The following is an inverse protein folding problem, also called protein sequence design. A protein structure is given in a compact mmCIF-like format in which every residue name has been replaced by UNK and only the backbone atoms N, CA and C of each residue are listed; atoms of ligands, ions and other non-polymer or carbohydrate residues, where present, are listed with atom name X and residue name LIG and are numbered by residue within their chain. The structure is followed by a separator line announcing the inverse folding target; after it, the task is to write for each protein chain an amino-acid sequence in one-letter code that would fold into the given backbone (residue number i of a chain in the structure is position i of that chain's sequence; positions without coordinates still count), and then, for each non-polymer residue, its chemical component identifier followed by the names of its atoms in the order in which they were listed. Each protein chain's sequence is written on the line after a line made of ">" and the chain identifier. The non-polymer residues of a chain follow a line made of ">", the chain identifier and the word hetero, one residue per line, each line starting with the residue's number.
data_IF_709971484889
#
_entry.id   IF_709971484889
#
_cell.length_a   1.000
_cell.length_b   1.000
_cell.length_c   1.000
_cell.angle_alpha   90.00
_cell.angle_beta   90.00
_cell.angle_gamma   90.00
#
_symmetry.space_group_name_H-M   'P 1'
#
loop_
_entity.id
_entity.type
_entity.pdbx_description
1 polymer ?
#
# COMPACT_ATOMS: atom_id res chain seq x y z
N UNK A 1 -4.78 31.39 -11.76
CA UNK A 1 -6.37 31.17 -12.48
C UNK A 1 -6.03 29.48 -12.69
N UNK A 2 -5.77 28.58 -11.71
CA UNK A 2 -5.47 27.07 -12.20
C UNK A 2 -7.11 26.83 -11.63
N UNK A 3 -8.46 27.20 -12.79
CA UNK A 3 -9.61 26.89 -12.66
C UNK A 3 -10.31 25.62 -13.82
N UNK A 4 -8.92 25.07 -13.95
CA UNK A 4 -9.34 23.76 -14.74
C UNK A 4 -9.25 22.48 -13.64
N UNK A 5 -10.39 22.04 -12.63
CA UNK A 5 -9.87 20.51 -12.32
C UNK A 5 -9.67 19.52 -13.10
N UNK A 6 -8.35 19.25 -12.79
CA UNK A 6 -7.59 18.58 -13.85
C UNK A 6 -8.60 17.08 -14.03
N UNK A 7 -8.97 16.52 -12.55
CA UNK A 7 -10.06 15.21 -12.71
C UNK A 7 -11.62 15.67 -12.65
N UNK A 8 -11.73 15.12 -13.65
CA UNK A 8 -13.70 15.24 -13.54
C UNK A 8 -13.89 14.88 -12.23
N UNK A 9 -15.24 15.47 -12.28
CA UNK A 9 -16.01 15.13 -10.75
C UNK A 9 -16.68 13.46 -10.42
N UNK A 10 -16.49 12.92 -12.14
CA UNK A 10 -17.34 11.87 -11.68
C UNK A 10 -15.92 10.58 -11.52
N UNK A 11 -14.42 10.92 -11.40
CA UNK A 11 -13.60 10.16 -11.96
C UNK A 11 -13.14 10.16 -10.26
N UNK A 12 -12.74 8.76 -9.90
CA UNK A 12 -11.97 8.13 -8.42
C UNK A 12 -10.37 7.97 -8.51
N UNK A 13 -9.52 8.68 -8.72
CA UNK A 13 -8.05 8.55 -8.66
C UNK A 13 -7.51 8.01 -7.30
N UNK A 14 -7.05 6.51 -7.27
CA UNK A 14 -6.18 6.22 -6.85
C UNK A 14 -4.99 6.32 -6.95
N UNK A 15 -3.72 6.65 -5.99
CA UNK A 15 -2.10 6.93 -6.30
C UNK A 15 -1.46 6.35 -5.36
N UNK A 16 -0.20 5.61 -5.35
CA UNK A 16 1.05 5.63 -4.26
C UNK A 16 1.65 7.14 -4.69
N UNK A 17 1.98 7.49 -3.33
CA UNK A 17 2.86 8.19 -3.12
C UNK A 17 3.65 8.06 -1.50
N UNK A 18 4.87 8.81 -1.61
CA UNK A 18 5.41 9.15 -0.10
C UNK A 18 4.22 10.22 0.96
N UNK A 19 3.60 9.97 2.10
CA UNK A 19 3.57 11.00 3.26
C UNK A 19 3.95 11.61 4.11
N UNK A 20 4.34 12.49 4.17
CA UNK A 20 4.93 13.14 5.31
C UNK A 20 4.40 13.40 6.57
N UNK A 21 4.95 13.61 8.02
CA UNK A 21 4.03 13.83 8.95
C UNK A 21 5.27 14.08 10.49
N UNK A 22 5.11 15.37 10.20
CA UNK A 22 6.04 15.76 11.24
C UNK A 22 7.75 15.25 10.44
N UNK A 23 8.30 14.05 11.47
CA UNK A 23 9.66 13.44 11.20
C UNK A 23 9.39 12.06 10.64
N UNK A 24 7.89 11.30 10.45
CA UNK A 24 7.55 10.11 10.24
C UNK A 24 7.11 10.55 8.08
N UNK A 25 8.28 9.51 7.65
CA UNK A 25 7.54 9.37 6.02
C UNK A 25 6.99 7.98 6.17
N UNK A 26 5.92 7.82 5.36
CA UNK A 26 4.90 6.58 5.16
C UNK A 26 5.46 6.56 3.47
N UNK A 27 5.10 5.26 3.14
CA UNK A 27 4.49 4.70 2.09
C UNK A 27 3.38 4.60 1.85
N UNK A 28 2.31 5.60 1.50
CA UNK A 28 1.34 5.45 1.30
C UNK A 28 0.22 5.54 0.17
N UNK A 29 -0.99 5.04 0.10
CA UNK A 29 -1.82 5.49 -0.89
C UNK A 29 -2.99 6.16 -0.71
N UNK A 30 -3.40 7.11 -1.72
CA UNK A 30 -4.35 8.17 -1.90
C UNK A 30 -5.35 7.44 -2.26
N UNK A 31 -6.42 7.79 -1.74
CA UNK A 31 -7.55 8.51 -2.82
C UNK A 31 -8.28 9.91 -2.65
N UNK A 32 -8.47 10.08 -4.19
CA UNK A 32 -8.29 11.35 -4.55
C UNK A 32 -10.32 11.76 -5.26
N UNK A 33 -10.99 12.45 -5.00
CA UNK A 33 -12.13 12.63 -5.75
C UNK A 33 -12.43 14.26 -5.53
N UNK A 34 -13.23 14.35 -7.20
CA UNK A 34 -13.62 16.36 -6.66
C UNK A 34 -11.91 16.98 -6.83
N UNK A 35 -11.15 16.64 -7.00
CA UNK A 35 -9.64 17.18 -7.04
C UNK A 35 -9.29 17.43 -5.19
N UNK A 36 -9.63 16.86 -4.53
CA UNK A 36 -9.18 16.46 -3.39
C UNK A 36 -9.06 15.41 -2.42
N UNK A 37 -7.83 15.47 -1.50
CA UNK A 37 -7.77 13.80 -0.96
C UNK A 37 -8.71 13.71 -0.09
N UNK A 38 -9.38 12.40 -0.43
CA UNK A 38 -10.85 12.40 0.82
C UNK A 38 -10.22 11.58 1.70
N UNK A 39 -9.60 10.43 1.11
CA UNK A 39 -8.67 9.72 2.40
C UNK A 39 -7.16 8.95 1.86
N UNK A 40 -6.36 8.32 3.04
CA UNK A 40 -5.40 7.67 2.63
C UNK A 40 -5.17 6.37 3.32
N UNK A 41 -4.38 5.31 2.88
CA UNK A 41 -3.83 4.04 3.43
C UNK A 41 -2.15 4.58 3.72
N UNK A 42 -2.04 4.38 5.19
CA UNK A 42 -0.19 4.05 5.26
C UNK A 42 -0.02 2.93 5.30
N UNK A 43 1.23 2.26 4.68
CA UNK A 43 2.08 0.67 4.72
C UNK A 43 1.98 0.56 6.40
N UNK A 44 1.31 -0.54 6.44
CA UNK A 44 1.46 -1.14 8.03
C UNK A 44 2.57 -1.93 8.05
N UNK A 45 2.98 -2.91 6.98
CA UNK A 45 4.14 -3.73 7.06
C UNK A 45 4.79 -3.37 5.74
N UNK A 46 6.28 -2.84 6.71
CA UNK A 46 7.09 -2.49 5.72
C UNK A 46 7.91 -3.68 5.34
N UNK A 47 8.86 -3.48 4.29
CA UNK A 47 9.86 -4.57 3.81
C UNK A 47 11.13 -3.90 4.63
N UNK A 48 12.27 -5.23 5.34
CA UNK A 48 13.24 -4.91 6.09
C UNK A 48 14.60 -4.44 4.57
N UNK A 49 15.37 -3.92 5.01
CA UNK A 49 16.24 -3.56 4.05
C UNK A 49 15.78 -2.55 2.72
N UNK A 50 14.33 -2.38 2.84
CA UNK A 50 14.33 -1.49 1.24
C UNK A 50 13.45 -0.73 1.97
N UNK A 51 12.39 -0.20 2.69
CA UNK A 51 11.75 0.02 3.10
C UNK A 51 12.46 0.46 4.61
N UNK A 52 12.94 -0.12 5.45
CA UNK A 52 13.42 0.13 7.01
C UNK A 52 14.64 -0.52 6.96
N UNK A 53 15.41 -0.25 8.05
CA UNK A 53 16.84 -1.00 8.68
C UNK A 53 16.92 -1.37 9.52
N UNK A 54 16.70 -2.57 10.12
CA UNK A 54 16.78 -3.36 11.38
C UNK A 54 17.25 -3.06 12.28
N UNK A 55 16.76 -3.06 13.86
CA UNK A 55 17.84 -2.48 14.74
C UNK A 55 19.13 -3.23 14.79
N UNK A 56 18.95 -4.52 14.25
CA UNK A 56 20.53 -5.61 14.41
C UNK A 56 21.45 -5.75 13.61
N UNK A 57 21.16 -4.83 12.14
CA UNK A 57 21.71 -4.54 11.04
C UNK A 57 22.22 -3.01 11.62
N UNK A 58 21.75 -2.01 12.20
CA UNK A 58 22.12 -0.75 12.62
C UNK A 58 23.27 -0.91 14.13
N UNK A 59 23.44 -2.21 14.77
CA UNK A 59 24.59 -2.51 15.40
C UNK A 59 25.68 -3.06 15.07
N UNK A 60 25.76 -3.50 13.48
CA UNK A 60 26.95 -3.75 12.43
C UNK A 60 28.31 -2.50 12.35
N UNK A 61 29.40 -2.18 13.29
CA UNK A 61 29.92 -1.04 13.07
C UNK A 61 30.24 -1.17 11.84
N UNK A 62 30.87 -1.51 10.53
CA UNK A 62 30.71 -1.48 9.51
C UNK A 62 29.87 -0.53 8.59
N UNK A 63 28.57 -0.88 9.33
CA UNK A 63 27.02 -0.39 8.12
C UNK A 63 26.52 0.63 8.76
N UNK A 64 26.79 0.82 10.25
CA UNK A 64 25.82 1.63 10.68
C UNK A 64 26.22 3.20 10.20
N UNK A 65 27.63 3.49 10.55
CA UNK A 65 27.62 5.25 9.72
C UNK A 65 28.27 5.28 8.66
N UNK A 66 28.38 4.66 7.52
CA UNK A 66 28.99 4.68 6.40
C UNK A 66 27.72 4.26 5.39
N UNK A 67 27.08 3.47 5.75
CA UNK A 67 25.86 3.06 4.71
C UNK A 67 24.42 3.24 4.91
N UNK A 68 23.98 3.71 6.08
CA UNK A 68 22.57 3.41 6.17
C UNK A 68 22.30 5.69 6.24
N UNK A 69 21.63 5.40 5.30
CA UNK A 69 20.85 7.29 5.36
C UNK A 69 19.54 7.71 5.92
N UNK A 70 19.17 8.24 6.76
CA UNK A 70 17.94 7.96 7.69
C UNK A 70 16.40 8.11 7.05
N UNK A 71 16.61 7.82 5.83
CA UNK A 71 15.52 7.73 4.69
C UNK A 71 14.58 6.69 4.84
N UNK A 72 14.07 6.55 6.26
CA UNK A 72 13.20 5.27 6.24
C UNK A 72 12.16 5.40 6.91
N UNK A 73 11.04 4.71 5.77
CA UNK A 73 9.71 4.41 6.02
C UNK A 73 9.16 4.45 7.68
N UNK A 74 8.13 4.93 7.76
CA UNK A 74 7.24 4.48 9.31
C UNK A 74 6.17 3.73 9.06
N UNK A 75 5.84 2.76 9.40
CA UNK A 75 4.88 1.91 9.83
C UNK A 75 3.52 2.25 10.46
N UNK A 76 2.63 2.22 10.03
CA UNK A 76 1.10 2.47 10.24
C UNK A 76 0.95 1.89 11.22
N UNK A 77 -0.34 2.05 12.42
CA UNK A 77 -0.44 1.06 13.44
C UNK A 77 -1.42 0.34 12.99
N UNK A 78 -2.68 1.33 11.92
CA UNK A 78 -3.66 0.68 11.40
C UNK A 78 -3.95 1.20 10.09
N UNK A 79 -4.21 0.44 9.16
CA UNK A 79 -4.56 0.51 7.83
C UNK A 79 -5.87 0.75 7.77
N UNK A 80 -6.47 1.74 7.64
CA UNK A 80 -8.09 2.08 7.20
C UNK A 80 -8.92 1.51 5.77
N UNK A 81 -9.14 0.70 5.71
CA UNK A 81 -10.16 0.94 4.40
C UNK A 81 -10.74 1.90 3.60
N UNK A 82 -10.62 1.99 2.19
CA UNK A 82 -11.75 3.37 1.85
C UNK A 82 -13.07 2.89 1.60
N UNK A 83 -13.89 3.66 1.81
CA UNK A 83 -15.41 3.79 1.76
C UNK A 83 -16.14 4.72 0.54
N UNK A 84 -15.73 4.08 -0.72
CA UNK A 84 -15.54 4.74 -1.89
C UNK A 84 -17.18 4.53 -2.53
N UNK A 85 -18.11 5.53 -2.16
CA UNK A 85 -19.32 5.57 -2.69
C UNK A 85 -20.47 4.45 -1.72
N UNK A 86 -21.82 4.79 -1.55
CA UNK A 86 -22.58 4.02 -0.73
C UNK A 86 -22.31 2.44 -0.80
N UNK A 87 -21.84 2.21 -0.17
CA UNK A 87 -21.65 0.54 0.49
C UNK A 87 -20.26 -0.70 -0.26
N UNK A 88 -19.63 0.92 -1.12
CA UNK A 88 -18.30 -0.53 -1.55
C UNK A 88 -17.06 0.06 -0.69
N UNK A 89 -16.34 -1.05 0.07
CA UNK A 89 -15.32 -0.76 0.35
C UNK A 89 -14.13 -1.31 -0.36
N UNK A 90 -13.05 -0.55 -0.41
CA UNK A 90 -11.67 -0.82 -0.85
C UNK A 90 -11.18 -1.30 -0.21
N UNK A 91 -10.17 -2.34 0.28
CA UNK A 91 -9.15 -3.21 0.99
C UNK A 91 -8.18 -2.63 0.80
N UNK A 92 -6.73 -1.74 0.85
CA UNK A 92 -5.77 -1.58 0.20
C UNK A 92 -4.63 -2.44 0.55
N UNK A 93 -3.84 -2.57 0.37
CA UNK A 93 -2.58 -3.32 0.29
C UNK A 93 -1.42 -2.67 -0.77
N UNK A 94 -0.37 -2.73 -0.41
CA UNK A 94 1.09 -1.81 -0.97
C UNK A 94 2.09 -3.06 -0.77
N UNK A 95 2.59 -3.61 -2.00
CA UNK A 95 3.76 -4.48 -1.98
C UNK A 95 3.25 -5.68 -1.66
N UNK A 96 4.59 -6.50 -0.45
CA UNK A 96 4.54 -6.77 0.39
C UNK A 96 3.27 -7.45 0.90
N UNK A 97 2.30 -6.54 1.12
CA UNK A 97 1.17 -6.64 2.23
C UNK A 97 0.73 -7.11 1.83
N UNK A 98 0.23 -7.60 0.43
CA UNK A 98 -0.70 -8.74 0.06
C UNK A 98 -0.49 -9.92 0.51
N UNK A 99 0.94 -10.31 0.85
CA UNK A 99 0.97 -11.77 1.25
C UNK A 99 1.03 -11.82 2.77
N UNK A 100 0.82 -11.00 3.60
CA UNK A 100 0.55 -10.62 5.13
C UNK A 100 -0.89 -9.69 5.83
N UNK A 101 -1.86 -9.14 4.61
CA UNK A 101 -2.72 -8.41 4.69
C UNK A 101 -3.69 -9.28 5.80
N UNK A 102 -4.22 -8.00 6.74
CA UNK A 102 -5.12 -8.05 8.12
C UNK A 102 -6.23 -9.13 7.36
N UNK A 103 -6.74 -9.10 6.58
CA UNK A 103 -7.84 -10.34 5.92
C UNK A 103 -7.56 -11.92 5.22
N UNK A 104 -6.06 -11.99 5.57
CA UNK A 104 -5.99 -13.52 5.55
C UNK A 104 -6.04 -14.41 6.77
N UNK A 105 -6.67 -13.76 7.61
CA UNK A 105 -6.95 -14.92 8.57
C UNK A 105 -8.47 -14.30 9.72
N UNK A 106 -9.34 -13.85 9.26
CA UNK A 106 -10.22 -13.66 9.70
C UNK A 106 -11.72 -13.77 8.73
N UNK A 107 -12.81 -14.50 8.98
CA UNK A 107 -14.16 -15.05 8.29
C UNK A 107 -15.23 -13.52 8.47
N UNK A 108 -14.62 -12.42 8.22
CA UNK A 108 -15.33 -10.60 8.37
C UNK A 108 -14.98 -10.17 7.21
N UNK A 109 -14.20 -10.43 6.13
CA UNK A 109 -14.29 -9.09 4.66
C UNK A 109 -15.92 -9.17 4.79
N UNK A 110 -16.32 -8.08 4.60
CA UNK A 110 -17.98 -7.99 3.97
C UNK A 110 -18.09 -8.19 2.46
N UNK A 111 -19.18 -8.63 2.65
CA UNK A 111 -19.18 -9.23 0.56
C UNK A 111 -19.18 -8.26 -0.44
N UNK A 112 -19.20 -6.97 -0.05
CA UNK A 112 -19.28 -5.52 -0.53
C UNK A 112 -17.65 -4.97 -0.70
N UNK A 113 -16.79 -5.49 -0.20
CA UNK A 113 -15.05 -5.40 -0.04
C UNK A 113 -14.53 -5.98 -1.49
N UNK A 114 -13.86 -4.65 -2.32
CA UNK A 114 -13.03 -5.24 -3.13
C UNK A 114 -11.45 -4.99 -2.23
N UNK A 115 -10.46 -5.58 -2.90
CA UNK A 115 -8.95 -5.73 -2.56
C UNK A 115 -8.43 -4.75 -3.61
N UNK A 116 -7.74 -4.06 -3.53
CA UNK A 116 -6.84 -2.81 -3.68
C UNK A 116 -5.67 -3.13 -3.61
N UNK A 117 -5.12 -3.92 -4.52
CA UNK A 117 -3.15 -4.61 -4.73
C UNK A 117 -2.44 -3.06 -5.52
N UNK A 118 -2.05 -2.41 -4.92
CA UNK A 118 -0.75 -1.35 -5.44
C UNK A 118 1.09 -2.11 -5.55
N UNK A 119 1.27 -2.53 -6.47
CA UNK A 119 2.64 -2.94 -5.80
C UNK A 119 3.83 -2.07 -7.05
N UNK A 120 4.68 -1.99 -6.39
CA UNK A 120 5.91 -1.19 -7.05
C UNK A 120 7.00 -2.36 -6.60
N UNK A 121 7.56 -3.59 -7.89
CA UNK A 121 8.06 -4.52 -7.65
C UNK A 121 9.47 -4.25 -8.39
N UNK A 122 9.71 -3.20 -8.70
CA UNK A 122 11.22 -3.15 -9.37
C UNK A 122 12.20 -3.22 -8.62
N UNK A 123 12.33 -3.12 -7.15
CA UNK A 123 13.55 -4.21 -6.56
C UNK A 123 13.97 -5.25 -6.63
N UNK A 124 12.52 -5.76 -6.99
CA UNK A 124 12.56 -7.49 -6.72
C UNK A 124 12.44 -7.66 -8.23
N UNK A 125 12.90 -9.49 -8.38
CA UNK A 125 12.75 -9.73 -9.65
C UNK A 125 11.49 -10.28 -10.29
N UNK A 126 11.69 -10.54 -11.30
CA UNK A 126 10.29 -11.07 -12.50
C UNK A 126 9.92 -12.26 -11.76
N UNK A 127 10.47 -13.22 -11.01
CA UNK A 127 9.95 -14.13 -10.08
C UNK A 127 8.95 -13.90 -8.88
N UNK A 128 9.05 -13.13 -8.20
CA UNK A 128 8.70 -11.84 -7.53
C UNK A 128 7.29 -11.37 -7.88
N UNK A 129 7.81 -10.69 -8.72
CA UNK A 129 6.33 -10.15 -9.20
C UNK A 129 5.27 -10.85 -9.69
N UNK A 130 5.82 -12.27 -10.45
CA UNK A 130 4.52 -13.36 -10.76
C UNK A 130 3.64 -14.00 -9.21
N UNK A 131 4.66 -14.36 -8.70
CA UNK A 131 4.58 -14.85 -7.29
C UNK A 131 3.32 -14.22 -6.91
N UNK A 132 3.40 -12.72 -6.74
CA UNK A 132 2.19 -11.68 -5.94
C UNK A 132 1.03 -11.50 -7.37
N UNK A 133 1.19 -11.74 -8.18
CA UNK A 133 0.13 -11.62 -9.36
C UNK A 133 -0.70 -13.11 -8.81
N UNK A 134 0.22 -14.35 -9.18
CA UNK A 134 -0.49 -15.58 -8.60
C UNK A 134 -1.24 -15.29 -7.45
N UNK A 135 -1.00 -14.64 -6.63
CA UNK A 135 -1.01 -15.14 -5.22
C UNK A 135 -2.48 -14.03 -5.03
N UNK A 136 -2.47 -13.21 -5.59
CA UNK A 136 -3.35 -12.18 -5.94
C UNK A 136 -4.67 -12.96 -6.27
N UNK A 137 -4.56 -13.40 -7.19
CA UNK A 137 -5.46 -14.35 -7.93
C UNK A 137 -6.34 -15.44 -7.41
N UNK A 138 -5.48 -16.15 -6.63
CA UNK A 138 -5.47 -17.18 -5.78
C UNK A 138 -6.28 -16.91 -4.41
N UNK A 139 -6.16 -15.73 -3.83
CA UNK A 139 -6.88 -15.28 -3.36
C UNK A 139 -8.08 -14.77 -3.79
N UNK A 140 -8.33 -14.01 -4.53
CA UNK A 140 -9.64 -13.51 -5.39
C UNK A 140 -11.02 -14.88 -5.49
N UNK A 141 -10.10 -16.00 -5.75
CA UNK A 141 -10.85 -17.25 -6.18
C UNK A 141 -11.24 -17.73 -4.69
N UNK A 142 -10.20 -17.94 -3.59
CA UNK A 142 -10.31 -18.04 -2.07
C UNK A 142 -11.87 -17.61 -1.48
N UNK A 143 -11.27 -16.42 -1.62
CA UNK A 143 -12.44 -15.07 -0.89
C UNK A 143 -13.34 -15.33 -1.74
N UNK A 144 -14.14 -15.69 -3.19
CA UNK A 144 -14.99 -15.00 -3.44
C UNK A 144 -15.17 -13.42 -3.50
N UNK A 145 -13.96 -13.05 -3.82
CA UNK A 145 -13.51 -11.61 -3.76
C UNK A 145 -12.80 -10.74 -4.71
N UNK A 146 -13.75 -9.56 -5.56
CA UNK A 146 -12.80 -8.91 -6.94
C UNK A 146 -11.73 -8.16 -6.04
N UNK A 147 -11.19 -8.41 -7.19
CA UNK A 147 -9.64 -7.90 -6.69
C UNK A 147 -8.88 -6.80 -8.07
N UNK A 148 -8.59 -5.97 -7.30
CA UNK A 148 -7.45 -5.31 -8.17
C UNK A 148 -5.92 -4.93 -8.02
N UNK A 149 -5.33 -4.99 -9.11
CA UNK A 149 -4.05 -5.60 -9.16
C UNK A 149 -3.09 -4.81 -10.16
N UNK A 150 -2.81 -3.25 -9.21
CA UNK A 150 -1.64 -2.37 -10.08
C UNK A 150 -0.42 -2.67 -10.05
N UNK A 151 0.19 -3.42 -10.93
CA UNK A 151 1.69 -3.58 -10.42
C UNK A 151 2.69 -2.89 -11.55
N UNK A 152 3.95 -2.34 -12.03
CA UNK A 152 4.90 -1.51 -12.49
C UNK A 152 6.47 -2.34 -12.68
#
# INVERSE_FOLDING_TARGET
>A
MWNNNVLHDEVQLFIGACRSEGEKIYNSLYWIKEGRVEQYYDKSRLMPLVEYVPSWCKKIPCIGNSFLNNNEFSASVWGQDFNVDDGIILEPSICAELFFGKYLADDKTPDNAIALSIINDTVLDQFFYNLMLLWNSFKAIEQNQFRFHVGY
#
